data_IF_651434463286
#
_entry.id   IF_651434463286
#
_cell.length_a   1.000
_cell.length_b   1.000
_cell.length_c   1.000
_cell.angle_alpha   90.00
_cell.angle_beta   90.00
_cell.angle_gamma   90.00
#
_symmetry.space_group_name_H-M   'P 1'
#
loop_
_entity.id
_entity.type
_entity.pdbx_description
1 polymer ?
#
# COMPACT_ATOMS: atom_id res chain seq x y z
N UNK A 1 30.97 -51.00 -0.68
CA UNK A 1 31.87 -50.98 -1.68
C UNK A 1 32.10 -49.58 -2.70
N UNK A 2 33.46 -49.90 -3.12
CA UNK A 2 34.19 -48.70 -3.75
C UNK A 2 34.13 -47.89 -3.06
N UNK A 3 35.72 -47.23 -2.51
CA UNK A 3 36.42 -46.30 -2.41
C UNK A 3 36.83 -45.39 -3.18
N UNK A 4 36.94 -44.19 -2.95
CA UNK A 4 38.41 -43.39 -4.01
C UNK A 4 38.70 -41.94 -2.57
N UNK A 5 39.71 -41.86 -2.50
CA UNK A 5 40.45 -41.14 -1.51
C UNK A 5 41.36 -40.32 -2.65
N UNK A 6 41.18 -38.91 -2.16
CA UNK A 6 42.94 -38.39 -2.77
C UNK A 6 42.73 -37.13 -1.24
N UNK A 7 44.20 -37.54 -0.93
CA UNK A 7 44.46 -36.49 0.30
C UNK A 7 45.62 -35.54 -0.37
N UNK A 8 45.71 -34.41 -0.04
CA UNK A 8 46.98 -33.33 0.10
C UNK A 8 47.19 -32.34 0.74
N UNK A 9 48.01 -33.01 1.66
CA UNK A 9 48.73 -32.43 3.16
C UNK A 9 49.57 -30.79 2.69
N UNK A 10 49.35 -29.92 3.44
CA UNK A 10 50.66 -28.91 3.59
C UNK A 10 49.96 -28.24 4.79
N UNK A 11 51.56 -27.94 6.03
CA UNK A 11 51.92 -27.66 7.03
C UNK A 11 51.75 -26.47 7.96
N UNK A 12 51.46 -26.38 9.47
CA UNK A 12 52.19 -25.66 10.19
C UNK A 12 53.22 -24.37 9.68
N UNK A 13 52.54 -23.51 10.39
CA UNK A 13 53.91 -22.03 11.64
C UNK A 13 53.53 -21.74 12.65
N UNK A 14 53.98 -21.80 13.64
CA UNK A 14 54.01 -21.44 14.97
C UNK A 14 53.36 -19.67 15.37
N UNK A 15 52.53 -19.24 16.10
CA UNK A 15 53.30 -18.51 17.22
C UNK A 15 52.14 -18.20 18.23
N UNK A 16 52.24 -18.18 19.47
CA UNK A 16 51.69 -17.40 20.88
C UNK A 16 51.49 -16.54 20.98
N UNK A 17 50.07 -15.80 21.46
CA UNK A 17 50.34 -15.26 22.89
C UNK A 17 49.97 -13.52 22.16
N UNK A 18 48.96 -13.05 22.41
CA UNK A 18 48.23 -11.66 22.14
C UNK A 18 46.68 -11.38 23.07
N UNK A 19 46.90 -11.13 24.17
CA UNK A 19 45.39 -10.67 24.50
C UNK A 19 45.20 -9.49 24.11
N UNK A 20 44.16 -8.57 23.16
CA UNK A 20 44.25 -7.41 23.09
C UNK A 20 42.47 -7.32 23.43
N UNK A 21 42.22 -6.27 23.95
CA UNK A 21 40.83 -5.71 24.95
C UNK A 21 39.95 -5.71 23.06
N UNK A 22 39.34 -6.03 23.46
CA UNK A 22 38.21 -6.03 22.73
C UNK A 22 37.22 -4.04 22.41
N UNK A 23 38.10 -3.29 21.81
CA UNK A 23 37.21 -2.68 21.27
C UNK A 23 36.07 -2.57 20.79
N UNK A 24 34.60 -1.84 21.06
CA UNK A 24 33.26 -2.22 20.41
C UNK A 24 33.88 -1.60 18.80
N UNK A 25 33.00 -2.70 18.41
CA UNK A 25 32.98 -2.21 17.20
C UNK A 25 31.97 -1.18 16.28
N UNK A 26 32.76 0.24 15.84
CA UNK A 26 31.36 1.10 15.82
C UNK A 26 29.63 0.97 14.77
N UNK A 27 29.58 1.59 16.02
CA UNK A 27 28.06 1.25 15.73
C UNK A 27 27.38 1.64 14.15
N UNK A 28 27.00 0.91 13.40
CA UNK A 28 26.33 1.28 12.25
C UNK A 28 26.26 2.61 11.48
N UNK A 29 27.11 3.18 10.75
CA UNK A 29 26.68 4.53 10.62
C UNK A 29 25.77 4.22 9.66
N UNK A 30 24.83 5.26 9.96
CA UNK A 30 23.47 5.25 8.66
C UNK A 30 23.87 5.59 7.22
N UNK A 31 24.15 4.95 6.39
CA UNK A 31 24.37 4.74 4.91
C UNK A 31 23.34 5.94 4.16
N UNK A 32 23.95 6.91 2.78
CA UNK A 32 23.44 7.98 2.76
C UNK A 32 22.28 7.92 2.23
N UNK A 33 21.61 8.31 2.41
CA UNK A 33 20.23 9.22 1.65
C UNK A 33 20.45 9.34 0.42
N UNK A 34 19.47 8.83 -0.51
CA UNK A 34 19.34 9.24 -1.67
C UNK A 34 19.39 10.86 -2.01
N UNK A 35 20.22 11.43 -2.73
CA UNK A 35 20.44 13.31 -2.83
C UNK A 35 19.74 13.84 -3.71
N UNK A 36 18.81 13.17 -4.58
CA UNK A 36 17.28 13.31 -5.14
C UNK A 36 16.22 13.03 -4.22
N UNK A 37 14.98 13.92 -4.12
CA UNK A 37 13.97 13.29 -3.46
C UNK A 37 13.39 12.75 -4.79
N UNK A 38 12.01 11.90 -4.25
CA UNK A 38 11.54 11.05 -4.93
C UNK A 38 9.97 11.40 -4.76
N UNK A 39 9.92 12.05 -4.23
CA UNK A 39 8.90 12.87 -4.07
C UNK A 39 8.69 14.24 -3.67
N UNK A 40 8.20 15.57 -4.34
CA UNK A 40 7.98 16.72 -3.93
C UNK A 40 6.64 17.11 -3.78
N UNK A 41 5.93 17.50 -3.22
CA UNK A 41 4.65 17.92 -2.66
C UNK A 41 4.32 19.41 -4.11
N UNK A 42 3.85 19.13 -4.82
CA UNK A 42 2.98 20.28 -5.85
C UNK A 42 2.80 21.80 -5.29
N UNK A 43 2.38 21.58 -4.27
CA UNK A 43 1.80 23.09 -3.48
C UNK A 43 2.92 23.33 -2.44
N UNK A 44 4.21 22.90 -2.35
CA UNK A 44 5.29 23.68 -1.74
C UNK A 44 6.51 22.55 -1.65
N UNK A 45 7.10 23.61 -2.58
CA UNK A 45 8.68 22.42 -2.86
C UNK A 45 9.65 22.19 -2.27
N UNK A 46 9.22 23.05 -0.65
CA UNK A 46 9.92 22.55 0.89
C UNK A 46 9.57 21.44 1.38
N UNK A 47 8.63 20.56 0.39
CA UNK A 47 7.86 19.62 1.09
C UNK A 47 8.76 18.36 0.18
N UNK A 48 9.17 17.47 0.82
CA UNK A 48 10.03 16.29 -0.07
C UNK A 48 10.29 15.10 0.86
N UNK A 49 10.33 14.08 -0.60
CA UNK A 49 9.96 12.61 0.12
C UNK A 49 11.36 12.34 -0.29
N UNK A 50 12.21 11.19 1.01
CA UNK A 50 13.72 10.93 0.46
C UNK A 50 13.62 9.08 0.37
N UNK A 51 14.05 8.69 -0.22
CA UNK A 51 14.11 7.15 0.63
C UNK A 51 15.63 6.43 0.11
N UNK A 52 16.16 5.35 1.33
CA UNK A 52 17.07 4.87 1.21
C UNK A 52 17.77 3.96 0.34
N UNK A 53 18.57 3.55 -0.67
CA UNK A 53 19.03 2.80 -1.16
C UNK A 53 17.85 1.63 -1.63
N UNK A 54 16.88 1.60 -2.53
CA UNK A 54 16.21 0.69 -3.14
C UNK A 54 16.97 -0.46 -3.84
N UNK A 55 16.43 -1.61 -2.79
CA UNK A 55 16.83 -3.20 -3.17
C UNK A 55 15.54 -3.55 -4.49
N UNK A 56 16.23 -4.23 -5.65
CA UNK A 56 14.92 -4.38 -6.89
C UNK A 56 14.09 -3.37 -6.52
N UNK A 57 13.63 -2.02 -6.97
CA UNK A 57 12.87 -1.20 -6.90
C UNK A 57 12.27 -1.05 -5.84
N UNK A 58 12.46 -1.15 -4.39
CA UNK A 58 11.83 -1.30 -2.90
C UNK A 58 12.43 -0.60 -2.32
N UNK A 59 12.36 0.38 -1.27
CA UNK A 59 12.46 0.23 -0.20
C UNK A 59 12.19 0.34 1.47
N UNK A 60 12.45 0.37 1.98
CA UNK A 60 11.67 -0.01 3.64
C UNK A 60 11.90 1.30 4.69
N UNK A 61 12.59 2.12 4.36
CA UNK A 61 12.61 3.39 4.96
C UNK A 61 12.29 4.95 4.10
N UNK A 62 11.66 5.66 4.67
CA UNK A 62 11.32 7.08 3.70
C UNK A 62 11.81 8.16 4.85
N UNK A 63 12.21 8.98 4.50
CA UNK A 63 12.63 10.45 5.10
C UNK A 63 11.94 11.62 4.64
N UNK A 64 10.93 12.35 4.97
CA UNK A 64 10.30 13.24 4.94
C UNK A 64 10.67 14.49 5.19
N UNK A 65 11.06 15.55 4.36
CA UNK A 65 11.38 17.19 4.54
C UNK A 65 9.95 17.60 4.67
N UNK A 66 10.32 18.24 5.71
CA UNK A 66 9.80 19.80 5.28
C UNK A 66 10.57 20.51 6.30
N UNK A 67 10.75 21.98 5.00
CA UNK A 67 11.51 22.87 5.46
C UNK A 67 12.94 22.53 5.87
N UNK A 68 12.91 22.81 7.21
CA UNK A 68 14.17 22.57 7.66
C UNK A 68 13.76 21.10 8.94
N UNK A 69 12.47 20.48 8.78
CA UNK A 69 12.85 19.45 10.00
C UNK A 69 13.00 17.99 8.78
N UNK A 70 13.50 17.34 9.49
CA UNK A 70 13.26 15.50 8.69
C UNK A 70 13.54 14.40 9.40
N UNK A 71 12.10 13.43 9.31
CA UNK A 71 12.11 12.24 9.93
C UNK A 71 12.11 11.33 9.33
N UNK A 72 13.24 10.19 9.59
CA UNK A 72 12.48 8.81 9.07
C UNK A 72 11.61 8.15 9.66
N UNK A 73 11.15 7.22 8.62
CA UNK A 73 9.80 6.75 9.08
C UNK A 73 10.05 4.97 8.47
N UNK A 74 9.39 4.00 9.34
CA UNK A 74 9.71 2.66 8.82
C UNK A 74 8.77 2.48 7.28
N UNK A 75 8.74 3.08 6.82
CA UNK A 75 7.51 2.66 5.52
C UNK A 75 8.19 2.34 4.27
N UNK A 76 7.63 1.70 3.46
CA UNK A 76 7.67 0.63 2.60
C UNK A 76 6.87 0.95 1.53
N UNK A 77 7.56 0.70 0.10
CA UNK A 77 6.92 1.28 -1.15
C UNK A 77 7.58 0.72 -2.39
N UNK A 78 7.41 1.00 -3.31
CA UNK A 78 8.03 1.20 -4.68
C UNK A 78 8.81 2.26 -4.84
N UNK A 79 9.78 2.79 -5.14
CA UNK A 79 10.82 3.58 -6.16
C UNK A 79 10.94 3.48 -7.57
N UNK A 80 10.37 2.97 -8.18
CA UNK A 80 10.04 2.68 -9.50
C UNK A 80 9.33 3.88 -10.14
N UNK A 81 9.51 4.70 -11.25
CA UNK A 81 9.24 5.70 -11.83
C UNK A 81 7.56 5.36 -11.97
N UNK A 82 7.46 4.43 -12.67
CA UNK A 82 6.01 4.01 -12.90
C UNK A 82 5.08 4.26 -11.91
N UNK A 83 5.55 3.94 -10.27
CA UNK A 83 5.19 3.54 -9.18
C UNK A 83 5.52 4.91 -7.98
N UNK A 84 6.38 6.29 -8.47
CA UNK A 84 6.64 6.51 -7.39
C UNK A 84 5.65 7.14 -6.45
N UNK A 85 6.11 7.14 -5.03
CA UNK A 85 5.40 7.93 -3.86
C UNK A 85 5.13 9.07 -4.85
N UNK A 86 3.56 9.12 -4.07
CA UNK A 86 2.84 10.73 -4.58
C UNK A 86 3.04 11.39 -3.39
N UNK A 87 3.55 12.68 -3.46
CA UNK A 87 3.60 13.95 -1.47
C UNK A 87 2.59 15.03 -2.04
N UNK A 88 1.73 15.00 -1.26
CA UNK A 88 1.25 16.03 -1.00
C UNK A 88 1.14 17.04 0.00
N UNK A 89 0.79 18.46 -0.11
CA UNK A 89 1.03 19.14 1.44
C UNK A 89 -0.56 20.16 1.40
N UNK A 90 -1.38 19.52 2.20
CA UNK A 90 -2.51 19.98 2.38
C UNK A 90 -3.33 19.54 4.04
N UNK A 91 -4.29 20.42 4.09
CA UNK A 91 -4.76 20.90 5.49
C UNK A 91 -5.90 19.29 5.36
N UNK A 92 -5.94 18.19 5.88
CA UNK A 92 -6.82 17.13 5.41
C UNK A 92 -7.66 16.90 6.67
N UNK A 93 -7.42 17.40 7.79
CA UNK A 93 -7.89 17.53 9.27
C UNK A 93 -9.36 18.71 9.57
N UNK A 94 -8.89 19.38 8.83
CA UNK A 94 -9.45 21.12 9.11
C UNK A 94 -9.45 21.71 10.18
N UNK A 95 -8.35 21.93 10.49
CA UNK A 95 -7.73 22.36 11.55
C UNK A 95 -6.78 23.98 11.57
N UNK A 96 -6.54 24.09 9.99
CA UNK A 96 -5.94 25.00 9.48
C UNK A 96 -4.49 24.73 9.24
N UNK A 97 -3.76 23.72 10.03
CA UNK A 97 -2.44 23.40 9.56
C UNK A 97 -2.34 22.41 8.42
N UNK A 98 -1.50 22.31 7.80
CA UNK A 98 -1.07 21.27 6.67
C UNK A 98 -0.92 19.81 6.84
N UNK A 99 -1.46 18.98 6.60
CA UNK A 99 -0.19 18.02 6.80
C UNK A 99 0.45 17.17 5.29
N UNK A 100 1.50 16.86 5.43
CA UNK A 100 2.08 15.76 4.43
C UNK A 100 1.02 14.42 3.89
N UNK A 101 0.76 14.28 3.07
CA UNK A 101 -0.21 13.06 2.70
C UNK A 101 1.05 12.34 1.94
N UNK A 102 1.19 11.52 1.77
CA UNK A 102 2.09 10.51 1.68
C UNK A 102 1.26 8.81 1.18
N UNK A 103 1.13 8.88 -0.30
CA UNK A 103 0.69 7.97 -0.96
C UNK A 103 2.01 6.49 -1.30
N UNK A 104 1.91 5.63 -1.11
CA UNK A 104 2.91 4.31 -1.34
C UNK A 104 2.27 3.54 -2.10
N UNK A 105 3.29 2.77 -3.38
CA UNK A 105 2.29 1.61 -4.00
C UNK A 105 3.27 0.83 -3.31
N UNK A 106 2.68 -0.04 -2.64
CA UNK A 106 3.14 -1.90 -2.08
C UNK A 106 3.25 -2.65 -3.07
N UNK A 107 2.32 -2.65 -3.84
CA UNK A 107 2.36 -3.78 -5.42
C UNK A 107 1.54 -3.03 -6.18
N UNK A 108 2.11 -3.47 -7.55
CA UNK A 108 1.07 -2.93 -9.02
C UNK A 108 1.54 -4.31 -9.77
N UNK A 109 0.57 -4.28 -10.88
CA UNK A 109 0.65 -5.22 -12.25
C UNK A 109 -1.04 -5.45 -12.60
N UNK A 110 -0.72 -6.42 -13.67
CA UNK A 110 -2.24 -6.57 -14.60
C UNK A 110 -2.94 -7.00 -13.57
N UNK A 111 -4.28 -6.06 -13.22
CA UNK A 111 -5.34 -6.39 -11.93
C UNK A 111 -4.77 -5.72 -10.57
N UNK A 112 -4.04 -5.57 -10.55
CA UNK A 112 -3.21 -5.00 -9.17
C UNK A 112 -2.35 -3.92 -8.82
N UNK A 113 -3.37 -2.93 -8.46
CA UNK A 113 -3.05 -1.86 -7.40
C UNK A 113 -3.10 -1.58 -5.90
N UNK A 114 -1.97 -1.97 -5.18
CA UNK A 114 -1.74 -1.96 -3.47
C UNK A 114 -1.18 -0.80 -3.31
N UNK A 115 -2.48 0.42 -2.50
CA UNK A 115 -1.56 1.77 -2.32
C UNK A 115 -1.58 1.25 -0.59
N UNK A 116 -0.45 2.50 -0.11
CA UNK A 116 -0.77 3.00 1.34
C UNK A 116 -0.68 4.12 1.57
N UNK A 117 -1.23 4.42 3.01
CA UNK A 117 -1.59 6.04 3.14
C UNK A 117 -0.76 6.34 4.33
N UNK A 118 -0.10 7.37 4.21
CA UNK A 118 0.41 8.11 5.40
C UNK A 118 0.02 9.17 5.46
N UNK A 119 -0.11 9.94 7.18
CA UNK A 119 -0.35 11.49 7.17
C UNK A 119 0.94 12.09 8.17
N UNK A 120 0.90 12.74 8.01
CA UNK A 120 1.98 13.56 9.19
C UNK A 120 1.80 15.29 9.36
N UNK A 121 1.67 15.17 10.53
CA UNK A 121 1.71 16.98 11.29
C UNK A 121 3.38 17.55 10.89
N UNK A 122 2.55 18.58 9.92
CA UNK A 122 3.77 19.52 9.85
C UNK A 122 4.93 20.45 10.56
N UNK A 123 4.44 20.72 11.57
CA UNK A 123 4.41 21.23 12.70
C UNK A 123 5.39 19.94 13.34
N UNK A 124 4.48 19.20 14.09
CA UNK A 124 4.97 17.91 15.06
C UNK A 124 6.12 17.22 14.37
N UNK A 125 5.80 16.68 13.40
CA UNK A 125 6.46 15.56 12.44
C UNK A 125 5.84 14.37 12.79
N UNK A 126 4.73 13.83 13.37
CA UNK A 126 4.23 13.18 14.17
C UNK A 126 2.97 12.69 12.95
N UNK A 127 3.19 11.17 12.75
CA UNK A 127 2.26 10.45 11.93
C UNK A 127 0.39 10.53 12.38
N UNK A 128 -0.24 10.53 11.79
CA UNK A 128 -1.62 10.12 12.70
C UNK A 128 -1.58 8.99 12.20
N UNK A 129 -2.64 8.11 13.56
CA UNK A 129 -3.41 6.58 13.05
C UNK A 129 -4.15 6.90 11.97
N UNK A 130 -3.99 6.22 10.87
CA UNK A 130 -5.24 5.91 10.00
C UNK A 130 -5.63 4.80 9.87
N UNK A 131 -6.86 4.63 9.70
CA UNK A 131 -7.39 2.75 9.25
C UNK A 131 -7.02 3.00 7.86
N UNK A 132 -6.75 1.61 8.00
CA UNK A 132 -6.20 0.82 6.69
C UNK A 132 -8.14 0.81 5.72
N UNK A 133 -8.08 0.91 4.33
CA UNK A 133 -9.66 0.41 3.88
C UNK A 133 -9.06 -0.82 3.54
N UNK A 134 -8.42 -1.64 3.42
CA UNK A 134 -8.72 -3.19 3.13
C UNK A 134 -9.25 -3.58 4.48
N UNK A 135 -8.89 -3.51 5.97
CA UNK A 135 -9.48 -3.38 7.25
C UNK A 135 -10.68 -3.12 7.57
N UNK A 136 -11.05 -1.94 6.79
CA UNK A 136 -12.54 -1.44 7.17
C UNK A 136 -13.59 -2.25 6.00
N UNK A 137 -13.09 -2.50 4.73
CA UNK A 137 -13.96 -3.29 4.15
C UNK A 137 -14.06 -4.56 4.11
N UNK A 138 -13.16 -5.32 4.92
CA UNK A 138 -12.74 -6.72 5.34
C UNK A 138 -13.97 -6.41 6.36
N UNK A 139 -14.30 -5.40 7.26
CA UNK A 139 -15.51 -5.70 8.78
C UNK A 139 -16.48 -5.15 8.59
N UNK A 140 -16.89 -4.53 7.11
CA UNK A 140 -17.69 -3.49 7.02
C UNK A 140 -18.84 -3.86 5.95
N UNK A 141 -18.05 -4.90 4.67
CA UNK A 141 -18.80 -5.11 3.33
C UNK A 141 -18.62 -6.71 2.96
N UNK A 142 -19.38 -7.30 3.00
CA UNK A 142 -20.01 -8.03 2.91
C UNK A 142 -20.49 -8.50 0.93
N UNK A 143 -20.43 -10.01 0.66
CA UNK A 143 -20.35 -9.84 -0.70
C UNK A 143 -21.07 -11.24 -1.06
N UNK A 144 -21.79 -11.29 -1.98
CA UNK A 144 -22.18 -12.87 -2.78
C UNK A 144 -21.98 -12.77 -4.16
N UNK A 145 -21.71 -14.10 -4.69
CA UNK A 145 -21.79 -13.91 -6.22
C UNK A 145 -22.44 -15.35 -6.44
N UNK A 146 -23.62 -15.35 -7.34
CA UNK A 146 -24.63 -16.56 -7.21
C UNK A 146 -24.71 -16.75 -9.24
N UNK A 147 -24.52 -17.89 -9.76
CA UNK A 147 -25.10 -17.98 -11.17
C UNK A 147 -26.60 -18.69 -11.28
N UNK A 148 -27.00 -17.80 -11.96
CA UNK A 148 -28.77 -17.94 -12.03
C UNK A 148 -29.04 -18.48 -13.63
N UNK A 149 -30.48 -18.75 -13.99
CA UNK A 149 -30.99 -18.89 -15.43
C UNK A 149 -29.91 -19.65 -16.19
N UNK A 150 -29.55 -21.22 -15.65
CA UNK A 150 -28.50 -22.06 -16.06
C UNK A 150 -27.46 -21.35 -16.50
N UNK A 151 -26.78 -20.44 -15.42
CA UNK A 151 -25.73 -19.63 -15.63
C UNK A 151 -25.59 -18.54 -16.98
N UNK A 152 -26.57 -18.29 -17.38
CA UNK A 152 -27.12 -16.98 -18.27
C UNK A 152 -26.94 -15.66 -17.41
N UNK A 153 -27.27 -15.74 -16.23
CA UNK A 153 -27.12 -14.54 -14.85
C UNK A 153 -26.15 -14.50 -14.16
N UNK A 154 -25.70 -13.50 -13.66
CA UNK A 154 -24.62 -13.29 -12.45
C UNK A 154 -25.59 -12.53 -11.48
N UNK A 155 -25.92 -13.20 -10.44
CA UNK A 155 -26.38 -12.08 -9.26
C UNK A 155 -25.42 -11.86 -8.10
N UNK A 156 -25.33 -10.57 -7.82
CA UNK A 156 -23.91 -10.30 -7.20
C UNK A 156 -25.05 -8.84 -6.14
N UNK A 157 -24.60 -9.30 -5.03
CA UNK A 157 -25.47 -8.88 -3.74
C UNK A 157 -23.99 -8.21 -2.99
N UNK A 158 -24.15 -6.66 -2.91
CA UNK A 158 -22.89 -5.85 -1.49
C UNK A 158 -23.76 -5.77 -0.57
N UNK A 159 -23.35 -6.13 0.33
CA UNK A 159 -24.20 -5.81 1.62
C UNK A 159 -23.01 -4.68 2.58
N UNK A 160 -23.62 -3.04 2.48
CA UNK A 160 -22.43 -2.36 3.70
C UNK A 160 -23.23 -1.59 4.50
N UNK A 161 -22.58 -1.89 5.27
CA UNK A 161 -23.32 -1.54 6.70
C UNK A 161 -24.87 -1.67 7.12
N UNK A 162 -25.69 -3.05 6.54
CA UNK A 162 -26.53 -3.10 6.87
C UNK A 162 -27.40 -3.49 5.43
N UNK A 163 -26.90 -1.96 4.30
CA UNK A 163 -27.59 -1.88 3.27
C UNK A 163 -26.97 -2.38 1.98
N UNK A 164 -28.12 -3.33 1.20
CA UNK A 164 -27.72 -4.23 0.20
C UNK A 164 -27.62 -3.64 -1.36
N UNK A 165 -26.99 -3.62 -1.96
CA UNK A 165 -27.06 -3.28 -3.28
C UNK A 165 -27.10 -4.46 -4.08
N UNK A 166 -27.67 -4.87 -4.75
CA UNK A 166 -27.99 -5.50 -6.13
C UNK A 166 -27.28 -5.14 -7.44
N UNK A 167 -26.44 -6.16 -7.95
CA UNK A 167 -26.62 -6.25 -9.72
C UNK A 167 -26.42 -7.58 -10.16
N UNK A 168 -27.77 -7.41 -11.57
CA UNK A 168 -28.00 -8.78 -12.40
C UNK A 168 -27.38 -9.05 -13.39
N UNK A 169 -26.23 -8.83 -13.81
CA UNK A 169 -25.67 -8.79 -15.41
C UNK A 169 -25.41 -10.19 -16.38
N UNK A 170 -25.90 -10.14 -17.23
CA UNK A 170 -26.11 -11.24 -18.24
C UNK A 170 -24.46 -11.58 -17.93
N UNK A 171 -24.67 -13.38 -17.91
CA UNK A 171 -23.20 -13.85 -18.15
C UNK A 171 -22.35 -13.11 -19.61
N UNK A 172 -22.76 -13.02 -20.30
CA UNK A 172 -22.36 -12.52 -21.78
C UNK A 172 -21.80 -11.28 -21.22
N UNK A 173 -21.83 -10.28 -20.42
CA UNK A 173 -21.07 -9.05 -20.43
C UNK A 173 -19.92 -8.91 -19.81
N UNK A 174 -19.70 -10.02 -19.40
CA UNK A 174 -17.98 -10.77 -18.63
C UNK A 174 -17.43 -11.34 -19.97
N UNK A 175 -15.82 -11.15 -19.89
CA UNK A 175 -15.03 -12.10 -20.50
C UNK A 175 -14.50 -13.33 -20.19
N UNK A 176 -14.57 -13.36 -18.93
CA UNK A 176 -14.14 -14.43 -17.67
C UNK A 176 -15.22 -15.80 -18.11
N UNK A 177 -15.49 -17.16 -18.24
CA UNK A 177 -16.41 -17.89 -17.75
C UNK A 177 -17.06 -17.77 -16.38
N UNK A 178 -18.38 -17.46 -16.43
CA UNK A 178 -18.75 -16.96 -15.27
C UNK A 178 -18.94 -18.34 -13.98
N UNK A 179 -18.99 -19.10 -14.22
CA UNK A 179 -18.60 -20.76 -14.04
C UNK A 179 -17.48 -20.82 -13.05
N UNK A 180 -16.24 -20.05 -13.04
CA UNK A 180 -15.21 -19.97 -12.63
C UNK A 180 -15.18 -18.92 -11.60
N UNK A 181 -16.22 -18.33 -11.81
CA UNK A 181 -16.14 -16.62 -10.33
C UNK A 181 -16.00 -17.23 -8.91
N UNK A 182 -15.77 -16.53 -8.18
CA UNK A 182 -15.48 -16.66 -6.66
C UNK A 182 -17.02 -16.46 -6.37
N UNK A 183 -17.47 -17.26 -5.05
CA UNK A 183 -18.79 -16.66 -4.19
C UNK A 183 -18.93 -15.66 -3.48
N UNK A 184 -17.92 -15.22 -3.83
CA UNK A 184 -17.83 -13.65 -2.93
C UNK A 184 -16.94 -12.66 -3.51
N UNK A 185 -17.20 -11.56 -3.74
CA UNK A 185 -16.41 -10.44 -4.22
C UNK A 185 -15.26 -10.66 -3.69
N UNK A 186 -13.91 -10.48 -4.84
CA UNK A 186 -12.54 -10.27 -3.62
C UNK A 186 -11.83 -8.64 -4.00
N UNK A 187 -11.53 -8.19 -2.72
CA UNK A 187 -11.46 -6.45 -2.84
C UNK A 187 -10.09 -6.56 -2.30
N UNK A 188 -8.80 -7.31 -2.37
CA UNK A 188 -7.79 -7.57 -1.66
C UNK A 188 -6.62 -7.03 -3.09
N UNK A 189 -7.18 -6.88 -4.46
CA UNK A 189 -6.22 -7.02 -5.42
C UNK A 189 -6.04 -5.02 -5.47
N UNK A 190 -7.12 -4.07 -5.72
CA UNK A 190 -7.08 -2.63 -5.78
C UNK A 190 -7.00 -2.14 -4.52
N UNK A 191 -6.53 -1.45 -4.09
CA UNK A 191 -6.40 -0.40 -3.21
C UNK A 191 -5.44 1.23 -3.45
N UNK A 192 -6.35 2.26 -3.92
CA UNK A 192 -5.54 2.96 -4.38
C UNK A 192 -6.16 4.47 -3.26
N UNK A 193 -5.47 5.74 -3.30
CA UNK A 193 -5.72 6.63 -2.45
C UNK A 193 -5.80 7.56 -3.59
N UNK A 194 -6.47 8.60 -3.11
CA UNK A 194 -6.79 10.16 -3.86
C UNK A 194 -6.77 11.56 -2.58
N UNK A 195 -5.51 11.71 -2.52
CA UNK A 195 -5.86 12.77 -1.94
C UNK A 195 -5.73 14.83 -2.40
N UNK A 196 -6.01 14.69 -3.87
CA UNK A 196 -5.66 15.50 -4.72
C UNK A 196 -7.25 16.35 -4.11
N UNK A 197 -8.24 15.29 -4.05
CA UNK A 197 -9.65 15.79 -3.95
C UNK A 197 -10.13 15.70 -2.51
N UNK A 198 -10.80 17.04 -1.51
CA UNK A 198 -11.18 16.71 -0.53
C UNK A 198 -12.53 16.52 -0.24
N UNK A 199 -13.09 15.11 0.17
CA UNK A 199 -12.38 14.88 1.37
C UNK A 199 -11.71 13.76 0.65
N UNK A 200 -10.15 13.25 1.35
CA UNK A 200 -9.08 12.33 1.18
C UNK A 200 -10.35 10.70 1.26
N UNK A 201 -9.93 10.17 -0.01
CA UNK A 201 -10.57 9.01 -0.21
C UNK A 201 -9.93 8.12 -0.87
N UNK A 202 -10.16 6.74 -0.62
CA UNK A 202 -9.78 5.54 -1.19
C UNK A 202 -11.29 4.74 -2.02
N UNK A 203 -10.51 4.21 -3.34
CA UNK A 203 -11.18 3.54 -4.16
C UNK A 203 -10.65 1.72 -3.99
N UNK A 204 -11.94 1.47 -3.48
CA UNK A 204 -10.95 -0.57 -3.49
C UNK A 204 -12.15 -1.38 -4.49
N UNK A 205 -11.34 -1.95 -5.57
CA UNK A 205 -12.37 -2.70 -6.45
C UNK A 205 -12.55 -3.78 -6.22
N UNK A 206 -13.88 -4.71 -6.71
CA UNK A 206 -14.44 -5.76 -5.77
C UNK A 206 -14.44 -6.36 -7.31
N UNK A 207 -13.45 -7.50 -7.62
CA UNK A 207 -13.33 -8.44 -8.42
C UNK A 207 -14.38 -9.67 -7.97
N UNK A 208 -15.00 -10.40 -9.01
CA UNK A 208 -15.47 -12.28 -9.24
C UNK A 208 -14.04 -12.97 -9.47
N UNK A 209 -13.03 -12.65 -10.40
CA UNK A 209 -12.40 -13.45 -10.71
C UNK A 209 -10.63 -12.32 -10.31
N UNK A 210 -9.68 -12.51 -10.73
CA UNK A 210 -8.73 -12.37 -11.04
C UNK A 210 -8.37 -10.71 -11.98
N UNK A 211 -9.10 -11.20 -12.79
CA UNK A 211 -9.11 -10.01 -14.18
C UNK A 211 -10.90 -9.64 -14.41
N UNK A 212 -11.37 -9.80 -13.61
CA UNK A 212 -13.00 -9.44 -14.21
C UNK A 212 -13.15 -8.45 -12.66
N UNK A 213 -13.24 -7.30 -12.81
CA UNK A 213 -14.03 -5.96 -11.68
C UNK A 213 -15.48 -5.88 -12.09
N UNK A 214 -16.02 -5.95 -11.46
CA UNK A 214 -17.82 -5.20 -11.14
C UNK A 214 -18.09 -4.21 -10.51
N UNK A 215 -17.32 -3.92 -9.65
CA UNK A 215 -17.43 -2.32 -9.42
C UNK A 215 -16.24 -1.98 -7.92
N UNK A 216 -16.45 -0.77 -7.37
CA UNK A 216 -15.88 0.11 -6.46
C UNK A 216 -16.53 0.62 -5.71
N UNK A 217 -15.95 0.51 -4.45
CA UNK A 217 -15.89 0.79 -3.03
C UNK A 217 -15.21 2.00 -2.35
N UNK A 218 -15.97 2.62 -2.71
CA UNK A 218 -15.35 4.66 -2.64
C UNK A 218 -15.49 4.82 -1.05
N UNK A 219 -14.66 5.26 -0.27
CA UNK A 219 -14.33 5.00 0.81
C UNK A 219 -14.18 6.86 1.16
N UNK A 220 -15.13 7.27 1.80
CA UNK A 220 -13.99 8.82 2.38
C UNK A 220 -13.29 8.54 3.91
N UNK A 221 -12.55 9.33 3.77
CA UNK A 221 -11.79 9.43 5.04
C UNK A 221 -12.35 10.48 6.26
N UNK A 222 -12.59 10.40 7.53
CA UNK A 222 -13.14 10.98 8.28
C UNK A 222 -12.00 11.58 9.62
N UNK A 223 -11.54 12.85 9.84
CA UNK A 223 -11.16 13.12 11.22
C UNK A 223 -11.27 13.43 12.10
N UNK A 224 -11.47 12.30 12.89
CA UNK A 224 -11.83 12.10 14.46
C UNK A 224 -11.13 11.51 15.43
N UNK A 225 -11.35 12.31 16.72
CA UNK A 225 -10.13 11.62 18.41
C UNK A 225 -8.80 11.30 18.03
N UNK A 226 -8.28 12.18 16.66
CA UNK A 226 -7.22 12.55 16.97
C UNK A 226 -6.11 11.34 15.84
N UNK A 227 -7.28 10.56 15.07
CA UNK A 227 -7.19 9.89 14.21
C UNK A 227 -7.64 9.77 12.47
N UNK A 228 -7.42 9.14 11.48
CA UNK A 228 -8.13 9.41 10.26
C UNK A 228 -8.96 7.70 10.18
N UNK A 229 -10.23 7.45 9.89
CA UNK A 229 -11.25 6.61 10.09
C UNK A 229 -12.22 6.56 8.50
N UNK A 230 -12.29 5.32 8.27
CA UNK A 230 -12.90 5.26 6.90
C UNK A 230 -14.29 5.81 7.15
N UNK A 231 -14.66 6.44 6.86
CA UNK A 231 -16.49 7.23 7.16
C UNK A 231 -17.23 6.30 6.40
N UNK A 232 -18.44 6.96 5.52
CA UNK A 232 -19.15 6.53 4.82
C UNK A 232 -18.41 5.07 3.37
N UNK A 233 -19.36 4.18 3.07
CA UNK A 233 -18.60 3.92 1.97
C UNK A 233 -20.00 3.52 0.92
N UNK A 234 -19.36 4.06 0.00
CA UNK A 234 -20.42 4.02 -1.38
C UNK A 234 -19.89 2.57 -2.38
N UNK A 235 -20.78 2.15 -3.05
CA UNK A 235 -20.66 1.10 -4.29
C UNK A 235 -20.96 1.78 -5.46
N UNK A 236 -20.12 1.70 -5.89
CA UNK A 236 -20.45 2.07 -7.57
C UNK A 236 -20.05 1.09 -8.47
N UNK A 237 -20.89 0.56 -9.50
CA UNK A 237 -21.22 -0.64 -10.14
C UNK A 237 -20.59 -0.15 -11.61
N UNK A 238 -19.08 -1.06 -12.31
CA UNK A 238 -18.46 -1.03 -13.14
C UNK A 238 -19.43 -0.69 -14.43
N UNK A 239 -19.35 0.10 -15.25
CA UNK A 239 -20.29 -0.19 -16.75
C UNK A 239 -19.70 -1.71 -17.49
N UNK A 240 -20.50 -2.56 -17.95
CA UNK A 240 -21.99 -2.09 -18.29
C UNK A 240 -22.68 -2.22 -17.56
N UNK A 241 -23.01 -2.98 -15.84
CA UNK A 241 -23.33 -3.20 -14.86
C UNK A 241 -24.11 -2.23 -14.14
#
# INVERSE_FOLDING_TARGET
>A
MFKLLIVILLSMLLSSSGMISGHPSPDPVPEPIQSRPLAVAPEDSSVKLYVMEPSQGLFRTATLEIGQQRRAFAWSGSADIATAPQLYYTDVNGDGVREAVVILTLASGTGVELQELHIVNAQTMDEYPVESAADAVSRRVHSSVELRDHNQQVHIAVKIDGITHTLDPKASAFYDDPAHFTDHLDFSSVVMYDAEQRPLHATVSGSVSPTEFVGDLELKYVYEHGRFRVGPIEFAASSPF
#
